data_IF_334789682240
#
_entry.id   IF_334789682240
#
_cell.length_a   1.000
_cell.length_b   1.000
_cell.length_c   1.000
_cell.angle_alpha   90.00
_cell.angle_beta   90.00
_cell.angle_gamma   90.00
#
_symmetry.space_group_name_H-M   'P 1'
#
loop_
_entity.id
_entity.type
_entity.pdbx_description
1 polymer ?
#
# COMPACT_ATOMS: atom_id res chain seq x y z
N UNK A 1 5.23 -15.21 -18.45
CA UNK A 1 5.05 -15.91 -17.08
C UNK A 1 6.51 -16.12 -16.46
N UNK A 2 6.45 -15.31 -15.38
CA UNK A 2 7.70 -15.28 -14.56
C UNK A 2 8.14 -16.34 -13.95
N UNK A 3 9.11 -17.21 -13.57
CA UNK A 3 9.96 -18.55 -13.33
C UNK A 3 9.44 -18.95 -11.58
N UNK A 4 9.05 -17.80 -10.66
CA UNK A 4 8.35 -18.05 -10.09
C UNK A 4 6.47 -18.26 -9.61
N UNK A 5 5.69 -17.47 -10.82
CA UNK A 5 4.57 -17.76 -10.96
C UNK A 5 4.41 -18.97 -11.43
N UNK A 6 5.14 -19.42 -12.65
CA UNK A 6 5.15 -20.38 -13.29
C UNK A 6 5.42 -21.87 -12.50
N UNK A 7 6.63 -21.43 -11.00
CA UNK A 7 6.56 -22.51 -9.88
C UNK A 7 5.47 -22.71 -8.93
N UNK A 8 4.47 -21.21 -8.76
CA UNK A 8 3.53 -21.27 -8.02
C UNK A 8 1.99 -21.87 -8.90
N UNK A 9 2.24 -21.86 -9.78
CA UNK A 9 0.77 -22.45 -10.29
C UNK A 9 1.28 -24.01 -10.63
N UNK A 10 2.07 -24.49 -11.01
CA UNK A 10 2.61 -26.16 -11.07
C UNK A 10 2.48 -26.44 -9.36
N UNK A 11 2.30 -25.91 -8.19
CA UNK A 11 2.58 -25.59 -6.95
C UNK A 11 1.04 -26.18 -6.85
N UNK A 12 0.48 -25.31 -6.78
CA UNK A 12 -1.13 -25.25 -7.18
C UNK A 12 -2.13 -26.34 -7.52
N UNK A 13 -1.36 -26.63 -8.57
CA UNK A 13 -2.48 -27.57 -9.56
C UNK A 13 -1.36 -29.09 -9.15
N UNK A 14 -0.90 -28.91 -8.30
CA UNK A 14 -0.28 -30.32 -7.34
C UNK A 14 0.54 -31.21 -8.59
N UNK A 15 1.10 -30.35 -9.03
CA UNK A 15 1.84 -30.84 -10.82
C UNK A 15 3.64 -30.68 -10.75
N UNK A 16 3.59 -31.01 -9.22
CA UNK A 16 5.29 -30.01 -9.19
C UNK A 16 6.13 -31.34 -9.63
N UNK A 17 5.44 -32.88 -9.99
CA UNK A 17 6.25 -34.00 -10.46
C UNK A 17 6.21 -33.64 -12.11
N UNK A 18 6.19 -33.15 -12.74
CA UNK A 18 6.02 -32.72 -13.89
C UNK A 18 7.16 -30.78 -14.67
N UNK A 19 7.56 -30.74 -13.05
CA UNK A 19 8.97 -30.16 -12.81
C UNK A 19 10.04 -30.50 -13.06
N UNK A 20 10.83 -30.40 -14.29
CA UNK A 20 11.96 -31.62 -14.50
C UNK A 20 13.46 -30.58 -14.43
N UNK A 21 14.58 -31.13 -13.64
CA UNK A 21 15.70 -30.09 -13.99
C UNK A 21 16.70 -31.23 -15.02
N UNK A 22 17.06 -30.78 -16.40
CA UNK A 22 17.62 -31.00 -17.17
C UNK A 22 19.40 -30.39 -17.16
N UNK A 23 20.15 -30.76 -16.61
CA UNK A 23 21.73 -30.09 -16.92
C UNK A 23 21.09 -28.37 -16.19
N UNK A 24 21.53 -27.20 -16.96
CA UNK A 24 21.21 -25.84 -16.62
C UNK A 24 20.13 -25.59 -16.55
N UNK A 25 18.76 -26.01 -16.97
CA UNK A 25 17.63 -25.53 -17.31
C UNK A 25 16.39 -26.31 -16.09
N UNK A 26 15.17 -25.76 -15.77
CA UNK A 26 14.05 -26.10 -15.40
C UNK A 26 13.00 -26.24 -16.13
N UNK A 27 12.43 -27.51 -16.85
CA UNK A 27 11.19 -27.63 -17.61
C UNK A 27 10.11 -27.98 -16.61
N UNK A 28 9.22 -27.07 -17.17
CA UNK A 28 7.25 -26.89 -16.62
C UNK A 28 6.94 -27.82 -17.76
N UNK A 29 6.50 -29.34 -17.22
CA UNK A 29 6.18 -29.93 -18.24
C UNK A 29 6.40 -29.56 -19.86
N UNK A 30 4.89 -29.02 -20.63
CA UNK A 30 5.79 -28.82 -21.98
C UNK A 30 5.59 -27.43 -22.31
N UNK A 31 5.10 -26.91 -21.17
CA UNK A 31 5.03 -25.13 -21.85
C UNK A 31 5.84 -24.77 -21.23
N UNK A 32 6.68 -24.25 -20.15
CA UNK A 32 8.13 -23.13 -20.09
C UNK A 32 9.38 -24.06 -19.75
N UNK A 33 10.08 -23.23 -20.18
CA UNK A 33 11.60 -23.53 -19.65
C UNK A 33 12.60 -22.33 -19.23
N UNK A 34 13.07 -22.52 -18.07
CA UNK A 34 13.95 -21.91 -17.68
C UNK A 34 15.09 -21.97 -16.97
N UNK A 35 16.12 -21.21 -17.23
CA UNK A 35 17.48 -21.61 -16.34
C UNK A 35 17.07 -21.72 -15.61
N UNK A 36 18.61 -22.59 -14.55
CA UNK A 36 17.98 -23.03 -12.93
C UNK A 36 18.71 -21.77 -12.50
N UNK A 37 19.79 -20.82 -13.04
CA UNK A 37 20.52 -19.98 -11.98
C UNK A 37 19.74 -19.02 -12.20
N UNK A 38 18.78 -18.90 -12.48
CA UNK A 38 17.68 -17.24 -12.73
C UNK A 38 17.08 -17.17 -11.66
N UNK A 39 17.58 -15.72 -11.29
CA UNK A 39 17.34 -15.29 -9.74
C UNK A 39 15.51 -14.96 -10.17
N UNK A 40 14.83 -15.83 -8.96
CA UNK A 40 13.15 -15.26 -8.86
C UNK A 40 13.27 -13.95 -7.92
N UNK A 41 12.07 -13.74 -8.18
CA UNK A 41 11.66 -12.24 -7.66
C UNK A 41 11.19 -12.70 -6.60
N UNK A 42 11.52 -13.30 -5.48
CA UNK A 42 11.68 -13.50 -4.19
C UNK A 42 12.83 -13.11 -3.66
N UNK A 43 12.67 -12.38 -3.02
CA UNK A 43 13.99 -11.59 -2.11
C UNK A 43 13.51 -12.21 -0.45
N UNK A 44 15.20 -12.75 -0.21
CA UNK A 44 15.13 -13.34 1.45
C UNK A 44 15.09 -12.17 2.18
N UNK A 45 14.79 -12.31 3.28
CA UNK A 45 14.92 -11.04 4.47
C UNK A 45 16.32 -10.74 4.63
N UNK A 46 17.09 -11.53 4.25
CA UNK A 46 18.42 -10.85 4.25
C UNK A 46 19.22 -10.27 2.89
N UNK A 47 18.18 -9.66 1.90
CA UNK A 47 18.53 -8.96 0.96
C UNK A 47 18.97 -9.63 -0.55
N UNK A 48 19.10 -11.01 -0.30
CA UNK A 48 19.50 -11.51 -1.87
C UNK A 48 18.05 -12.57 -2.27
N UNK A 49 18.29 -12.26 -3.51
CA UNK A 49 17.24 -13.14 -4.34
C UNK A 49 17.29 -14.21 -4.26
N UNK A 50 16.14 -15.28 -4.34
CA UNK A 50 16.53 -16.96 -4.47
C UNK A 50 16.67 -17.28 -5.91
N UNK A 51 17.53 -17.75 -6.01
CA UNK A 51 17.54 -18.51 -7.61
C UNK A 51 16.42 -19.95 -7.82
N UNK A 52 15.90 -20.03 -8.71
CA UNK A 52 14.42 -20.60 -9.83
C UNK A 52 15.12 -22.41 -8.97
N UNK A 53 16.53 -22.77 -9.00
CA UNK A 53 16.99 -23.63 -8.53
C UNK A 53 17.15 -24.41 -7.00
N UNK A 54 17.05 -23.25 -6.39
CA UNK A 54 16.59 -23.33 -4.76
C UNK A 54 15.60 -23.16 -4.51
N UNK A 55 14.23 -22.70 -4.88
CA UNK A 55 13.09 -22.58 -4.25
C UNK A 55 12.25 -23.74 -5.26
N UNK A 56 12.67 -24.39 -6.30
CA UNK A 56 11.89 -25.77 -6.63
C UNK A 56 12.76 -26.69 -5.98
N UNK A 57 14.01 -26.48 -5.53
CA UNK A 57 14.52 -27.66 -4.48
C UNK A 57 13.98 -27.60 -3.09
N UNK A 58 13.63 -26.40 -2.70
CA UNK A 58 12.71 -26.51 -1.64
C UNK A 58 11.69 -26.67 -1.30
N UNK A 59 10.57 -26.42 -2.21
CA UNK A 59 9.46 -26.79 -2.77
C UNK A 59 9.49 -28.53 -2.10
N UNK A 60 9.92 -29.05 -3.18
CA UNK A 60 10.39 -30.79 -3.16
C UNK A 60 10.79 -31.33 -2.01
N UNK A 61 11.09 -30.30 -1.00
CA UNK A 61 11.84 -30.96 0.17
C UNK A 61 11.09 -30.20 1.98
N UNK A 62 10.12 -29.77 1.53
CA UNK A 62 9.48 -28.67 2.13
C UNK A 62 9.22 -29.74 3.42
N UNK A 63 8.95 -30.81 3.42
CA UNK A 63 8.60 -31.68 4.15
C UNK A 63 9.52 -32.95 5.21
N UNK A 64 10.92 -32.05 5.00
CA UNK A 64 12.24 -32.24 5.68
C UNK A 64 12.41 -30.97 6.97
N UNK A 65 13.04 -31.87 8.29
CA UNK A 65 13.00 -31.19 9.07
C UNK A 65 14.12 -29.80 8.30
N UNK A 66 14.58 -28.25 8.98
CA UNK A 66 15.34 -27.27 8.09
C UNK A 66 16.34 -27.87 8.32
N UNK A 67 17.22 -28.11 9.49
CA UNK A 67 18.12 -28.29 9.59
C UNK A 67 18.60 -29.98 8.88
N UNK A 68 17.84 -30.91 7.79
CA UNK A 68 18.24 -31.73 7.45
C UNK A 68 18.31 -31.06 5.47
N UNK A 69 17.14 -30.22 5.74
CA UNK A 69 16.75 -29.62 4.33
C UNK A 69 18.09 -28.37 4.06
N UNK A 70 18.94 -27.81 5.09
CA UNK A 70 20.03 -27.36 4.45
C UNK A 70 21.12 -28.16 4.43
N UNK A 71 21.42 -29.25 5.11
CA UNK A 71 22.47 -30.25 4.89
C UNK A 71 22.38 -30.69 3.47
N UNK A 72 21.15 -30.97 2.97
CA UNK A 72 20.78 -31.69 1.97
C UNK A 72 21.12 -30.61 0.15
N UNK A 73 20.68 -29.07 0.85
CA UNK A 73 20.59 -28.16 -0.06
C UNK A 73 22.13 -28.12 -0.40
N UNK A 74 22.96 -27.97 0.45
CA UNK A 74 24.85 -27.89 0.75
C UNK A 74 25.31 -29.20 0.00
N UNK A 75 25.12 -30.52 0.19
CA UNK A 75 25.40 -31.71 -0.46
C UNK A 75 25.30 -31.55 -1.98
N UNK A 76 24.36 -30.68 -2.45
CA UNK A 76 23.87 -30.37 -3.45
C UNK A 76 24.47 -28.94 -4.47
N UNK A 77 25.41 -28.28 -3.50
CA UNK A 77 26.07 -27.07 -3.91
C UNK A 77 24.60 -25.90 -3.72
N UNK A 78 23.63 -26.24 -3.45
CA UNK A 78 22.53 -25.11 -3.54
C UNK A 78 22.71 -24.05 -2.10
N UNK A 79 22.77 -22.71 -2.54
CA UNK A 79 22.23 -21.51 -1.67
C UNK A 79 20.60 -22.52 -0.94
N UNK A 80 20.69 -22.19 0.48
CA UNK A 80 19.35 -22.65 1.30
C UNK A 80 18.62 -21.63 0.89
N UNK A 81 16.92 -21.92 1.60
CA UNK A 81 16.07 -20.89 1.96
C UNK A 81 16.51 -20.37 3.25
N UNK A 82 16.10 -19.58 3.75
CA UNK A 82 16.55 -19.06 5.31
C UNK A 82 15.52 -19.51 6.21
N UNK A 83 15.18 -19.64 7.22
CA UNK A 83 14.52 -19.75 8.60
C UNK A 83 13.49 -18.86 8.55
N UNK A 84 13.79 -17.31 8.62
CA UNK A 84 12.38 -16.96 8.03
C UNK A 84 11.43 -16.52 7.16
N UNK A 85 12.09 -16.86 6.10
CA UNK A 85 11.27 -17.18 4.71
C UNK A 85 10.90 -18.31 4.34
N UNK A 86 10.61 -19.30 4.82
CA UNK A 86 10.64 -20.70 5.03
C UNK A 86 9.00 -20.91 4.86
N UNK A 87 8.74 -20.41 5.76
CA UNK A 87 6.95 -20.37 6.41
C UNK A 87 6.25 -19.70 5.24
N UNK A 88 6.70 -18.17 4.83
CA UNK A 88 6.30 -17.22 4.18
C UNK A 88 6.24 -18.03 2.33
N UNK A 89 7.64 -18.44 2.25
CA UNK A 89 7.93 -18.81 0.68
C UNK A 89 6.32 -20.17 0.52
N UNK A 90 6.49 -21.04 1.45
CA UNK A 90 5.65 -22.17 1.29
C UNK A 90 4.26 -21.80 1.30
N UNK A 91 3.95 -20.84 1.91
CA UNK A 91 2.26 -20.24 1.83
C UNK A 91 2.04 -19.77 0.13
N UNK A 92 2.85 -18.97 0.22
CA UNK A 92 2.86 -18.12 -1.38
C UNK A 92 2.85 -19.14 -2.19
N UNK A 93 3.81 -20.21 -2.19
CA UNK A 93 3.96 -21.17 -3.46
C UNK A 93 2.43 -22.30 -3.34
N UNK A 94 2.27 -22.39 -2.49
CA UNK A 94 1.17 -23.12 -1.88
C UNK A 94 -0.20 -22.34 -2.38
N UNK A 95 -0.31 -21.30 -2.51
CA UNK A 95 -1.76 -20.38 -2.80
C UNK A 95 -2.27 -20.16 -1.45
N UNK A 96 -1.77 -20.46 -0.13
CA UNK A 96 -2.28 -19.93 1.13
C UNK A 96 -2.32 -18.53 1.28
N UNK A 97 -1.48 -18.08 0.45
CA UNK A 97 -1.15 -16.36 0.14
C UNK A 97 -1.13 -15.77 -1.39
N UNK A 98 -1.85 -14.89 -1.49
CA UNK A 98 -1.80 -14.37 -3.14
C UNK A 98 -0.84 -13.63 -2.82
N UNK A 99 0.07 -12.73 -2.03
CA UNK A 99 1.04 -11.85 -1.73
C UNK A 99 2.26 -12.84 -1.16
N UNK A 100 3.44 -12.22 -1.44
CA UNK A 100 4.78 -12.00 0.09
C UNK A 100 4.95 -10.49 -0.28
N UNK A 101 5.13 -10.27 1.26
CA UNK A 101 5.82 -8.84 1.22
C UNK A 101 7.46 -8.71 0.57
N UNK A 102 7.77 -10.28 0.33
CA UNK A 102 8.92 -9.92 -0.17
C UNK A 102 9.44 -10.77 -1.57
N UNK A 103 8.14 -10.76 -2.86
CA UNK A 103 8.18 -10.43 -4.33
C UNK A 103 8.72 -9.30 -4.77
N UNK A 104 9.41 -8.90 -5.02
CA UNK A 104 9.94 -7.95 -6.10
C UNK A 104 10.51 -8.02 -7.64
N UNK A 105 9.16 -7.40 -8.56
CA UNK A 105 9.35 -7.28 -9.84
C UNK A 105 10.98 -7.44 -10.11
N UNK A 106 11.36 -8.09 -11.03
CA UNK A 106 12.92 -8.06 -11.51
C UNK A 106 12.63 -7.62 -12.51
N UNK A 107 12.90 -6.20 -12.95
CA UNK A 107 12.44 -5.58 -14.21
C UNK A 107 14.00 -6.09 -15.08
N UNK A 108 14.06 -7.01 -15.70
CA UNK A 108 15.18 -7.24 -16.56
C UNK A 108 16.16 -6.20 -17.06
N UNK A 109 17.61 -5.93 -16.63
CA UNK A 109 18.25 -4.69 -16.84
C UNK A 109 18.41 -5.50 -18.20
N UNK A 110 19.01 -4.85 -19.04
CA UNK A 110 19.08 -5.36 -20.24
C UNK A 110 20.74 -4.95 -19.88
N UNK A 111 21.31 -6.57 -20.05
CA UNK A 111 22.43 -7.16 -20.50
C UNK A 111 22.82 -6.71 -21.98
N UNK A 112 23.75 -5.66 -22.14
CA UNK A 112 24.53 -5.48 -23.27
C UNK A 112 24.82 -6.89 -24.45
N UNK A 113 24.67 -6.75 -25.33
CA UNK A 113 24.99 -7.25 -26.54
C UNK A 113 26.45 -7.33 -26.70
N UNK A 114 27.72 -8.28 -26.04
CA UNK A 114 28.86 -8.44 -26.79
C UNK A 114 28.84 -9.65 -27.84
N UNK A 115 28.91 -9.13 -29.11
CA UNK A 115 30.20 -9.64 -30.23
C UNK A 115 29.56 -11.13 -30.32
N UNK A 116 29.11 -11.11 -31.58
CA UNK A 116 29.36 -12.43 -32.54
C UNK A 116 30.43 -13.08 -32.33
N UNK A 117 29.78 -14.82 -32.05
CA UNK A 117 29.96 -15.95 -32.73
C UNK A 117 29.59 -17.02 -33.12
N UNK A 118 29.29 -16.73 -34.31
CA UNK A 118 28.41 -17.91 -34.56
C UNK A 118 28.93 -19.44 -34.70
N UNK A 119 28.47 -20.32 -33.81
CA UNK A 119 29.27 -21.55 -33.45
C UNK A 119 28.28 -23.13 -34.43
N UNK A 120 28.19 -22.84 -35.81
CA UNK A 120 27.55 -23.93 -36.06
C UNK A 120 28.26 -25.41 -35.31
N UNK A 121 27.29 -26.23 -35.34
CA UNK A 121 27.07 -27.40 -34.42
C UNK A 121 26.02 -28.20 -35.48
N UNK A 122 26.34 -29.20 -35.91
CA UNK A 122 25.60 -29.60 -37.30
C UNK A 122 24.54 -30.96 -36.32
N UNK A 123 23.52 -31.31 -36.96
CA UNK A 123 22.50 -32.12 -36.73
C UNK A 123 21.19 -31.62 -36.38
N UNK A 124 20.85 -32.52 -37.87
CA UNK A 124 19.71 -32.13 -38.79
C UNK A 124 17.99 -33.18 -37.94
N UNK A 125 17.35 -32.82 -38.44
CA UNK A 125 15.97 -32.96 -38.55
C UNK A 125 14.63 -31.99 -38.27
N UNK A 126 14.22 -32.24 -39.19
CA UNK A 126 12.59 -32.08 -39.59
C UNK A 126 12.50 -29.98 -39.49
N UNK A 127 12.49 -29.79 -40.94
CA UNK A 127 11.85 -28.72 -41.65
C UNK A 127 10.11 -28.39 -41.22
N UNK A 128 10.22 -27.60 -40.12
CA UNK A 128 8.48 -27.51 -39.79
C UNK A 128 8.62 -25.81 -40.29
N UNK A 129 8.46 -25.48 -41.64
CA UNK A 129 8.07 -23.99 -42.18
C UNK A 129 7.10 -23.47 -41.04
N UNK A 130 7.77 -22.60 -39.68
CA UNK A 130 6.72 -22.30 -38.98
C UNK A 130 6.34 -20.92 -39.74
N UNK A 131 5.45 -20.07 -40.14
CA UNK A 131 4.91 -19.48 -40.77
C UNK A 131 5.29 -18.04 -39.65
N UNK A 132 5.89 -17.42 -40.47
CA UNK A 132 6.56 -15.75 -40.33
C UNK A 132 6.09 -15.13 -39.11
N UNK A 133 4.84 -15.40 -39.24
CA UNK A 133 3.79 -14.51 -38.32
C UNK A 133 3.68 -15.04 -37.01
N UNK A 134 4.08 -16.61 -36.85
CA UNK A 134 4.12 -17.03 -35.75
C UNK A 134 5.38 -17.06 -35.34
N UNK A 135 6.72 -17.31 -35.96
CA UNK A 135 7.91 -16.67 -35.23
C UNK A 135 8.01 -15.26 -34.90
N UNK A 136 7.14 -14.33 -35.44
CA UNK A 136 7.00 -12.62 -35.18
C UNK A 136 6.47 -12.82 -33.58
N UNK A 137 4.90 -13.89 -33.29
CA UNK A 137 4.62 -13.58 -32.29
C UNK A 137 5.08 -14.33 -31.15
N UNK A 138 6.28 -15.77 -31.52
CA UNK A 138 7.09 -16.11 -30.81
C UNK A 138 8.33 -15.28 -30.16
N UNK A 139 8.46 -14.01 -31.15
CA UNK A 139 9.61 -13.08 -29.88
C UNK A 139 8.50 -12.18 -29.70
N UNK A 140 7.53 -11.72 -30.02
CA UNK A 140 7.15 -10.36 -29.79
C UNK A 140 6.94 -10.95 -27.89
N UNK A 141 7.35 -9.86 -27.08
CA UNK A 141 6.73 -9.30 -25.66
C UNK A 141 6.06 -8.17 -25.07
N UNK A 142 4.91 -8.92 -25.26
CA UNK A 142 3.84 -7.22 -25.21
C UNK A 142 4.19 -6.72 -23.24
N UNK A 143 4.51 -5.59 -23.74
CA UNK A 143 5.20 -5.03 -22.25
C UNK A 143 3.52 -4.86 -21.41
N UNK A 144 2.58 -4.27 -22.47
CA UNK A 144 1.21 -4.20 -21.29
C UNK A 144 0.19 -4.53 -22.01
N UNK A 145 -0.67 -5.53 -21.02
CA UNK A 145 -1.95 -6.02 -21.88
C UNK A 145 -3.14 -4.99 -21.57
N UNK A 146 -4.23 -5.13 -21.59
CA UNK A 146 -5.16 -4.24 -21.32
C UNK A 146 -6.16 -4.31 -19.93
N UNK A 147 -5.61 -5.71 -19.44
CA UNK A 147 -5.61 -6.24 -18.15
C UNK A 147 -4.76 -5.66 -17.16
N UNK A 148 -3.59 -5.71 -17.56
CA UNK A 148 -2.38 -4.55 -16.91
C UNK A 148 -2.24 -3.62 -17.09
N UNK A 149 -3.29 -3.04 -17.44
CA UNK A 149 -3.70 -1.20 -17.83
C UNK A 149 -4.09 -1.19 -16.37
N UNK A 150 -5.44 -2.20 -16.18
CA UNK A 150 -6.26 -2.13 -14.64
C UNK A 150 -5.55 -2.41 -13.21
N UNK A 151 -4.48 -2.77 -13.30
CA UNK A 151 -3.23 -3.21 -12.00
C UNK A 151 -2.56 -1.99 -12.01
N UNK A 152 -2.34 -1.89 -10.96
CA UNK A 152 -0.90 -1.01 -10.07
C UNK A 152 -0.30 -1.49 -9.14
N UNK A 153 0.94 -2.43 -10.14
CA UNK A 153 1.99 -3.10 -9.36
C UNK A 153 2.02 -2.21 -8.24
N UNK A 154 2.57 -2.86 -7.07
CA UNK A 154 3.62 -2.80 -6.12
C UNK A 154 2.51 -1.25 -5.20
N UNK A 155 1.01 -1.12 -4.87
CA UNK A 155 0.55 -0.88 -4.36
C UNK A 155 -0.72 -1.27 -3.77
N UNK A 156 -1.44 -2.34 -2.90
CA UNK A 156 -2.29 -2.90 -2.50
C UNK A 156 -3.31 -1.58 -1.84
N UNK A 157 -4.26 -1.67 -2.50
CA UNK A 157 -5.17 -0.26 -1.92
C UNK A 157 -6.26 -1.25 -1.24
N UNK A 158 -6.15 -2.64 -1.36
CA UNK A 158 -7.36 -3.30 -0.52
C UNK A 158 -6.93 -3.54 0.64
N UNK A 159 -5.82 -3.77 1.54
CA UNK A 159 -5.69 -3.56 2.40
C UNK A 159 -5.71 -2.23 2.99
N UNK A 160 -5.68 -0.90 2.76
CA UNK A 160 -5.81 0.31 2.88
C UNK A 160 -7.45 0.20 2.85
N UNK A 161 -8.53 -0.08 2.05
CA UNK A 161 -10.30 -0.48 1.72
C UNK A 161 -10.25 -1.19 3.18
N UNK A 162 -9.87 -2.49 3.36
CA UNK A 162 -10.29 -3.19 4.77
C UNK A 162 -10.02 -2.76 5.90
N UNK A 163 -8.78 -1.80 5.66
CA UNK A 163 -8.72 -1.01 7.01
C UNK A 163 -10.11 0.34 7.10
N UNK A 164 -10.00 1.07 5.99
CA UNK A 164 -11.05 1.88 6.55
C UNK A 164 -12.18 1.04 6.62
N UNK A 165 -12.70 0.40 6.26
CA UNK A 165 -14.25 -0.19 6.32
C UNK A 165 -14.33 -1.10 7.74
N UNK A 166 -13.32 -1.98 8.14
CA UNK A 166 -13.35 -2.43 9.43
C UNK A 166 -13.76 -1.44 10.57
N UNK A 167 -13.08 -0.32 10.19
CA UNK A 167 -13.42 0.82 11.69
C UNK A 167 -14.51 0.82 11.37
N UNK A 168 -15.13 0.86 10.52
CA UNK A 168 -16.32 1.54 10.05
C UNK A 168 -17.81 0.73 11.13
N UNK A 169 -17.23 -0.94 10.19
CA UNK A 169 -18.15 -1.57 10.62
C UNK A 169 -18.46 -1.91 12.04
N UNK A 170 -16.77 -1.98 13.14
CA UNK A 170 -16.72 -2.20 14.31
C UNK A 170 -17.38 -1.04 15.03
N UNK A 171 -17.43 0.19 14.81
CA UNK A 171 -18.29 1.26 15.22
C UNK A 171 -20.15 1.00 14.94
N UNK A 172 -20.42 -0.02 14.10
CA UNK A 172 -21.53 0.16 13.78
C UNK A 172 -22.15 -0.84 14.72
N UNK A 173 -21.00 -1.96 15.18
CA UNK A 173 -21.40 -3.06 16.12
C UNK A 173 -21.40 -2.68 17.33
N UNK A 174 -20.81 -1.96 17.79
CA UNK A 174 -20.89 -0.89 19.26
C UNK A 174 -21.82 -0.14 19.41
N UNK A 175 -22.53 0.40 18.12
CA UNK A 175 -23.48 1.53 18.51
C UNK A 175 -24.84 0.30 18.53
N UNK A 176 -24.79 -0.46 17.19
CA UNK A 176 -25.76 -1.63 17.28
C UNK A 176 -26.05 -2.65 19.25
N UNK A 177 -24.89 -2.68 20.07
CA UNK A 177 -24.67 -2.89 20.91
C UNK A 177 -25.14 -2.24 22.07
N UNK A 178 -24.76 -1.19 21.95
CA UNK A 178 -25.47 -0.34 23.26
C UNK A 178 -27.04 0.81 22.70
N UNK A 179 -27.47 -0.06 22.18
CA UNK A 179 -28.74 0.37 21.56
C UNK A 179 -29.81 -0.74 22.35
N UNK A 180 -29.14 -2.10 22.18
CA UNK A 180 -29.66 -3.08 23.04
C UNK A 180 -29.52 -3.10 24.10
N UNK A 181 -27.92 -2.85 25.27
CA UNK A 181 -28.21 -2.50 26.02
C UNK A 181 -29.26 -1.37 26.76
N UNK A 182 -28.78 -0.10 26.17
CA UNK A 182 -29.87 0.85 26.68
C UNK A 182 -31.23 0.56 26.56
N UNK A 183 -31.65 -0.17 25.79
CA UNK A 183 -33.16 -0.80 25.77
C UNK A 183 -33.15 -1.41 27.23
N UNK A 184 -32.35 -2.63 26.93
CA UNK A 184 -32.62 -2.73 28.95
C UNK A 184 -32.72 -2.34 30.04
N UNK A 185 -31.28 -1.48 29.96
CA UNK A 185 -31.80 -0.30 31.03
C UNK A 185 -32.82 0.53 30.94
N UNK A 186 -33.46 0.70 30.09
CA UNK A 186 -34.68 1.93 29.97
C UNK A 186 -35.77 0.97 30.52
N UNK A 187 -35.59 -0.56 30.28
CA UNK A 187 -37.01 -1.16 30.70
C UNK A 187 -36.66 -1.67 32.49
N UNK A 188 -35.24 -1.62 33.14
CA UNK A 188 -35.33 -1.46 34.28
C UNK A 188 -35.42 -0.03 35.45
N UNK A 189 -35.31 1.25 34.51
CA UNK A 189 -35.47 2.61 35.48
C UNK A 189 -36.81 2.66 35.50
N UNK A 190 -37.90 2.07 34.47
CA UNK A 190 -39.37 2.89 34.29
C UNK A 190 -40.31 1.46 35.43
N UNK A 191 -39.11 0.69 36.47
CA UNK A 191 -40.24 -0.29 37.36
C UNK A 191 -40.31 0.22 38.33
N UNK A 192 -40.04 1.58 39.12
CA UNK A 192 -39.55 1.95 40.60
C UNK A 192 -40.87 3.04 40.94
N UNK A 193 -41.16 3.73 39.81
CA UNK A 193 -42.44 5.10 40.81
C UNK A 193 -43.83 4.79 40.52
N UNK A 194 -44.14 3.64 41.15
CA UNK A 194 -45.89 3.77 40.92
C UNK A 194 -45.86 3.13 42.88
N UNK A 195 -46.00 3.24 44.03
CA UNK A 195 -46.94 3.35 45.16
C UNK A 195 -46.65 3.99 46.38
N UNK A 196 -47.42 5.49 47.15
CA UNK A 196 -47.35 5.47 48.42
C UNK A 196 -46.73 6.59 49.17
N UNK A 197 -47.19 7.75 49.22
CA UNK A 197 -47.61 8.26 50.60
C UNK A 197 -47.17 8.44 51.99
N UNK A 198 -46.37 8.98 52.52
CA UNK A 198 -46.48 9.27 54.00
C UNK A 198 -45.73 10.52 54.22
N UNK A 199 -46.50 11.08 55.39
CA UNK A 199 -45.86 12.49 56.38
C UNK A 199 -44.57 12.60 57.18
N UNK A 200 -44.28 14.03 56.84
CA UNK A 200 -43.41 14.56 58.47
C UNK A 200 -42.08 14.42 58.44
N UNK A 201 -41.22 15.35 58.77
CA UNK A 201 -41.63 16.50 59.56
C UNK A 201 -40.00 17.25 59.92
N UNK A 202 -39.76 18.68 60.01
CA UNK A 202 -39.41 19.04 61.25
C UNK A 202 -37.55 19.12 61.66
N UNK A 203 -36.87 20.48 60.95
CA UNK A 203 -35.70 20.82 61.96
C UNK A 203 -34.55 20.23 61.59
N UNK A 204 -33.58 21.58 61.13
CA UNK A 204 -32.51 22.33 61.64
C UNK A 204 -31.21 21.88 61.29
N UNK A 205 -30.28 22.83 61.07
CA UNK A 205 -29.04 23.32 61.68
C UNK A 205 -27.96 22.69 61.31
N UNK A 206 -26.83 23.89 60.33
CA UNK A 206 -25.93 24.30 61.22
C UNK A 206 -24.12 23.66 60.39
N UNK A 207 -23.53 24.96 59.97
CA UNK A 207 -21.91 24.78 59.52
C UNK A 207 -21.40 23.87 58.85
N UNK A 208 -20.10 24.04 58.21
CA UNK A 208 -18.93 25.50 58.50
C UNK A 208 -17.57 25.56 58.02
N UNK A 209 -17.21 25.97 57.26
CA UNK A 209 -15.46 25.52 57.57
C UNK A 209 -15.40 25.63 55.65
N UNK A 210 -14.74 26.24 54.98
CA UNK A 210 -13.44 26.53 54.71
C UNK A 210 -12.22 25.52 54.22
N UNK A 211 -11.56 25.81 52.91
CA UNK A 211 -10.34 25.51 53.00
C UNK A 211 -10.18 25.66 51.17
N UNK A 212 -9.44 26.79 51.15
CA UNK A 212 -8.21 26.93 49.92
C UNK A 212 -7.54 26.09 49.39
N UNK A 213 -6.98 25.46 48.32
CA UNK A 213 -5.76 25.38 48.24
C UNK A 213 -5.56 25.04 46.52
N UNK A 214 -5.22 25.90 45.90
CA UNK A 214 -4.56 25.97 44.38
C UNK A 214 -3.51 24.79 44.27
N UNK A 215 -3.58 24.04 42.75
CA UNK A 215 -2.31 23.69 41.80
C UNK A 215 -0.90 23.25 42.47
N UNK A 216 -0.64 21.98 42.19
CA UNK A 216 0.30 21.49 41.53
C UNK A 216 0.20 20.56 40.24
N UNK A 217 0.70 20.53 39.18
CA UNK A 217 0.64 19.83 37.78
C UNK A 217 1.98 18.73 38.32
N UNK A 218 2.19 17.60 38.38
CA UNK A 218 2.82 16.34 37.72
C UNK A 218 2.97 15.72 36.28
N UNK A 219 4.45 15.41 35.76
CA UNK A 219 4.93 15.94 34.76
C UNK A 219 4.67 14.86 34.04
N UNK A 220 4.38 15.78 32.22
CA UNK A 220 4.49 14.46 31.13
C UNK A 220 5.29 13.43 30.93
N UNK A 221 5.65 11.93 31.02
CA UNK A 221 6.53 11.64 30.38
C UNK A 221 7.10 12.01 28.72
N UNK A 222 8.04 12.22 28.38
CA UNK A 222 8.62 12.63 27.40
C UNK A 222 8.60 11.32 26.28
N UNK A 223 7.48 11.89 25.36
CA UNK A 223 7.55 10.41 24.29
C UNK A 223 8.66 11.17 22.98
N UNK A 224 9.51 10.17 22.53
CA UNK A 224 10.56 9.84 22.18
C UNK A 224 10.46 10.19 20.89
N UNK A 225 10.72 11.99 20.29
CA UNK A 225 10.80 12.27 19.10
C UNK A 225 11.70 11.36 18.15
N UNK A 226 10.55 10.65 17.38
CA UNK A 226 11.04 10.69 15.80
C UNK A 226 10.79 12.00 15.06
N UNK A 227 12.40 11.70 14.82
CA UNK A 227 13.01 13.24 14.28
C UNK A 227 12.17 13.49 12.84
N UNK A 228 10.69 13.57 13.07
CA UNK A 228 10.84 14.31 11.37
C UNK A 228 11.61 15.52 10.91
N UNK A 229 11.65 15.29 9.90
CA UNK A 229 12.98 16.55 9.96
C UNK A 229 12.00 17.58 9.52
N UNK A 230 12.15 18.86 9.97
CA UNK A 230 11.94 20.05 10.22
C UNK A 230 10.63 20.18 8.80
N UNK A 231 9.86 20.09 9.45
CA UNK A 231 8.74 20.58 8.45
C UNK A 231 8.40 22.17 8.88
N UNK A 232 8.43 23.48 7.66
CA UNK A 232 8.22 24.54 8.29
C UNK A 232 7.25 25.05 9.12
N UNK A 233 7.64 26.09 10.25
CA UNK A 233 6.77 26.42 10.99
C UNK A 233 5.31 26.90 10.49
N UNK A 234 4.27 26.49 10.39
CA UNK A 234 3.15 26.98 10.11
C UNK A 234 1.99 25.54 9.52
N UNK A 235 0.93 26.07 8.74
CA UNK A 235 -0.02 25.00 8.47
C UNK A 235 0.28 24.19 7.33
N UNK A 236 0.01 22.98 7.16
CA UNK A 236 0.73 22.18 5.47
C UNK A 236 0.14 22.61 4.80
N UNK A 237 0.58 22.30 3.75
CA UNK A 237 0.42 22.82 2.20
C UNK A 237 -0.24 21.37 1.83
N UNK A 238 -1.16 21.45 0.95
CA UNK A 238 -1.59 20.53 -0.21
C UNK A 238 -1.53 21.40 -1.45
N UNK A 239 -0.86 20.31 -2.99
CA UNK A 239 -0.74 21.19 -4.20
C UNK A 239 -2.22 20.50 -4.87
N UNK A 240 -2.43 21.13 -5.62
CA UNK A 240 -3.53 20.53 -6.86
C UNK A 240 -3.47 20.97 -7.97
N UNK A 241 -3.20 20.44 -9.01
CA UNK A 241 -3.01 20.71 -10.76
C UNK A 241 -4.17 21.71 -10.74
N UNK A 242 -3.42 22.65 -11.29
CA UNK A 242 -4.44 23.77 -12.34
C UNK A 242 -5.11 23.51 -12.89
N UNK A 243 -4.74 22.52 -14.19
CA UNK A 243 -5.31 22.13 -15.47
C UNK A 243 -6.86 21.63 -15.04
N UNK A 244 -7.76 22.58 -15.99
CA UNK A 244 -8.96 22.13 -15.88
C UNK A 244 -9.57 20.45 -16.23
N UNK A 245 -8.91 19.42 -16.82
CA UNK A 245 -9.03 18.36 -16.60
C UNK A 245 -9.05 17.68 -15.70
N UNK A 246 -8.44 17.66 -14.67
CA UNK A 246 -8.19 17.20 -13.27
C UNK A 246 -9.37 16.70 -12.69
N UNK A 247 -9.61 15.28 -12.09
CA UNK A 247 -10.66 15.04 -11.26
C UNK A 247 -10.58 15.65 -9.70
N UNK A 248 -9.31 15.86 -9.69
CA UNK A 248 -9.48 16.90 -8.14
C UNK A 248 -8.57 18.39 -8.69
N UNK A 249 -10.00 19.36 -7.98
CA UNK A 249 -8.97 20.70 -8.53
C UNK A 249 -9.33 21.68 -7.38
N UNK A 250 -9.03 22.34 -7.12
CA UNK A 250 -8.88 23.61 -5.92
C UNK A 250 -10.87 24.10 -5.44
N UNK A 251 -12.05 23.73 -6.42
CA UNK A 251 -13.16 23.51 -6.92
C UNK A 251 -13.96 22.39 -5.39
N UNK A 252 -13.16 21.64 -6.18
CA UNK A 252 -13.78 20.22 -5.38
C UNK A 252 -13.10 19.30 -4.46
N UNK A 253 -11.60 19.56 -4.07
CA UNK A 253 -10.91 19.14 -2.94
C UNK A 253 -11.30 19.23 -1.58
N UNK A 254 -12.29 20.38 -1.02
CA UNK A 254 -12.39 20.36 0.09
C UNK A 254 -13.55 19.48 0.50
N UNK A 255 -14.68 18.95 -0.39
CA UNK A 255 -15.59 18.12 -0.20
C UNK A 255 -14.81 16.63 -0.40
N UNK A 256 -14.23 16.70 -1.43
CA UNK A 256 -13.59 14.92 -1.20
C UNK A 256 -12.42 14.80 0.03
N UNK A 257 -11.54 16.12 0.48
CA UNK A 257 -10.65 15.77 1.48
C UNK A 257 -11.69 15.66 2.93
N UNK A 258 -12.31 16.31 3.21
CA UNK A 258 -13.34 16.48 4.56
C UNK A 258 -14.32 15.70 4.51
N UNK A 259 -15.00 15.15 3.87
CA UNK A 259 -16.47 14.33 3.94
C UNK A 259 -15.97 13.18 2.85
N UNK A 260 -15.07 13.00 2.08
CA UNK A 260 -15.09 11.68 1.40
C UNK A 260 -16.00 11.79 -0.01
N UNK A 261 -16.25 12.60 -0.45
CA UNK A 261 -17.51 13.06 -1.19
C UNK A 261 -16.66 13.68 -2.46
N UNK A 262 -16.91 12.72 -3.97
CA UNK A 262 -16.42 13.32 -5.28
C UNK A 262 -17.73 13.97 -5.72
N UNK A 263 -17.48 15.48 -6.08
CA UNK A 263 -18.27 16.03 -6.91
C UNK A 263 -17.34 16.64 -7.89
N UNK A 264 -18.08 16.72 -9.15
CA UNK A 264 -17.41 17.24 -10.66
C UNK A 264 -16.76 18.74 -10.54
N UNK A 265 -15.92 18.69 -11.18
CA UNK A 265 -15.37 20.67 -10.96
C UNK A 265 -16.00 20.99 -11.61
N UNK A 266 -17.07 20.76 -13.16
CA UNK A 266 -17.97 21.44 -13.63
C UNK A 266 -19.03 22.19 -12.79
N UNK A 267 -19.75 21.07 -11.82
CA UNK A 267 -20.55 21.43 -10.93
C UNK A 267 -20.66 22.88 -9.91
N UNK A 268 -19.43 22.35 -9.61
CA UNK A 268 -18.93 23.18 -8.85
C UNK A 268 -18.25 24.74 -9.03
N UNK A 269 -17.49 24.74 -10.30
CA UNK A 269 -17.53 25.93 -10.91
C UNK A 269 -19.02 26.40 -11.56
N UNK A 270 -19.79 26.13 -11.77
CA UNK A 270 -21.15 26.44 -11.88
C UNK A 270 -22.29 27.30 -10.75
N UNK A 271 -21.71 26.26 -9.51
CA UNK A 271 -22.10 26.74 -8.12
C UNK A 271 -21.66 28.09 -7.96
N UNK A 272 -20.54 28.03 -8.01
CA UNK A 272 -19.51 29.05 -7.39
C UNK A 272 -19.33 30.52 -8.44
N UNK A 273 -20.42 30.32 -9.53
CA UNK A 273 -20.94 31.50 -10.77
C UNK A 273 -19.60 31.78 -11.47
N UNK A 274 -18.64 30.74 -11.52
CA UNK A 274 -17.15 30.78 -12.26
C UNK A 274 -16.10 31.69 -11.49
N UNK A 275 -16.11 31.56 -10.04
CA UNK A 275 -14.96 32.42 -8.99
C UNK A 275 -14.32 31.23 -8.48
N UNK A 276 -13.21 31.92 -8.90
CA UNK A 276 -11.63 30.45 -8.70
C UNK A 276 -11.13 30.90 -7.34
N UNK A 277 -11.36 30.25 -6.06
CA UNK A 277 -10.37 30.42 -5.10
C UNK A 277 -9.00 30.50 -5.53
N UNK A 278 -8.54 31.32 -4.47
CA UNK A 278 -6.91 31.10 -4.69
C UNK A 278 -6.43 30.46 -3.46
N UNK A 279 -6.90 30.33 -2.55
CA UNK A 279 -6.65 28.84 -1.78
C UNK A 279 -7.70 28.55 -1.00
N UNK A 280 -7.70 27.13 -0.26
CA UNK A 280 -8.85 26.72 0.27
C UNK A 280 -8.46 26.10 1.41
N UNK A 281 -8.46 26.35 2.36
CA UNK A 281 -8.97 25.38 3.91
C UNK A 281 -9.20 24.30 4.20
N UNK A 282 -9.03 23.16 4.57
CA UNK A 282 -9.21 21.83 4.57
C UNK A 282 -9.31 21.36 6.17
N UNK A 283 -10.18 20.87 6.59
CA UNK A 283 -10.02 20.42 8.18
C UNK A 283 -10.42 18.91 8.54
N UNK A 284 -8.87 18.20 8.37
CA UNK A 284 -9.27 16.49 8.77
C UNK A 284 -9.06 16.49 10.16
N UNK A 285 -10.07 15.63 10.45
CA UNK A 285 -9.90 15.05 11.73
C UNK A 285 -9.72 13.95 11.77
N UNK A 286 -8.55 13.54 12.60
CA UNK A 286 -7.91 12.67 13.22
C UNK A 286 -8.36 11.62 14.11
N UNK A 287 -8.62 10.73 14.02
CA UNK A 287 -9.21 9.66 15.12
C UNK A 287 -8.57 8.89 15.53
N UNK A 288 -7.21 9.19 16.19
CA UNK A 288 -7.08 8.33 17.14
C UNK A 288 -7.47 8.30 18.57
N UNK A 289 -7.38 6.90 18.90
CA UNK A 289 -8.22 6.64 19.90
C UNK A 289 -8.68 7.41 21.56
N UNK A 290 -7.89 8.51 21.64
CA UNK A 290 -8.02 9.31 22.87
C UNK A 290 -7.85 10.81 22.90
N UNK A 291 -7.68 11.37 21.56
CA UNK A 291 -7.40 12.98 21.30
C UNK A 291 -8.29 13.09 19.92
N UNK A 292 -8.68 13.65 19.77
CA UNK A 292 -9.62 13.83 18.42
C UNK A 292 -8.32 14.91 17.90
N UNK A 293 -7.88 14.79 17.22
CA UNK A 293 -6.75 15.83 16.50
C UNK A 293 -7.39 16.23 15.03
N UNK A 294 -7.18 17.39 15.00
CA UNK A 294 -7.73 18.37 13.74
C UNK A 294 -7.07 18.88 13.53
N UNK A 295 -6.77 18.56 12.34
CA UNK A 295 -5.50 19.16 11.39
C UNK A 295 -5.82 19.60 10.35
N UNK A 296 -5.82 21.51 10.12
CA UNK A 296 -6.03 22.07 9.10
C UNK A 296 -4.70 22.08 7.98
N UNK A 297 -5.08 22.04 6.44
CA UNK A 297 -4.33 22.13 5.35
C UNK A 297 -4.71 23.28 4.75
N UNK A 298 -3.85 24.16 4.15
CA UNK A 298 -4.04 24.77 2.81
C UNK A 298 -3.86 24.21 1.47
N UNK A 299 -4.86 24.39 0.79
CA UNK A 299 -4.84 23.76 -0.52
C UNK A 299 -4.48 25.01 -1.30
N UNK A 300 -3.56 24.76 -2.61
CA UNK A 300 -3.12 25.61 -3.36
C UNK A 300 -2.96 24.94 -5.19
N UNK A 301 -3.40 26.10 -5.94
CA UNK A 301 -3.24 24.87 -7.07
C UNK A 301 -2.07 26.38 -7.83
N UNK A 302 -1.48 27.12 -7.37
CA UNK A 302 -0.81 27.98 -8.16
C UNK A 302 0.87 28.25 -8.01
N UNK A 303 1.46 27.17 -8.24
CA UNK A 303 3.09 27.32 -8.04
C UNK A 303 3.72 28.55 -7.77
N UNK A 304 3.47 29.22 -8.94
CA UNK A 304 4.06 30.89 -9.16
C UNK A 304 3.74 31.75 -7.79
N UNK A 305 3.00 31.51 -7.14
CA UNK A 305 2.17 32.40 -5.88
C UNK A 305 2.93 31.95 -4.56
N UNK A 306 3.95 30.99 -5.00
CA UNK A 306 4.21 30.44 -3.53
C UNK A 306 6.05 31.47 -3.28
N UNK A 307 6.04 31.69 -2.04
CA UNK A 307 7.23 31.42 -1.43
C UNK A 307 7.83 30.56 -1.78
N UNK A 308 9.37 30.79 -1.02
CA UNK A 308 10.16 29.54 -0.55
C UNK A 308 10.75 29.02 0.23
N UNK A 309 9.34 29.72 1.64
CA UNK A 309 9.21 29.05 2.79
C UNK A 309 7.81 28.51 3.17
N UNK A 310 7.20 28.59 1.91
CA UNK A 310 5.62 27.68 2.03
C UNK A 310 6.33 26.35 1.40
N UNK A 311 7.16 26.40 0.00
CA UNK A 311 7.59 24.74 -0.26
C UNK A 311 8.13 23.76 0.87
N UNK A 312 8.49 24.56 2.57
CA UNK A 312 9.08 23.45 2.89
C UNK A 312 7.88 23.24 3.70
N UNK A 313 6.65 23.75 4.08
CA UNK A 313 4.99 23.32 4.53
C UNK A 313 4.33 22.49 3.28
N UNK A 314 5.32 22.28 2.26
CA UNK A 314 4.18 21.13 1.22
C UNK A 314 4.21 20.00 2.03
N UNK A 315 3.33 18.98 1.87
CA UNK A 315 3.18 17.60 2.37
C UNK A 315 2.86 16.39 1.32
N UNK A 316 1.65 16.99 0.52
CA UNK A 316 1.36 16.25 -0.54
C UNK A 316 1.29 16.62 -1.42
N UNK A 317 1.18 16.49 -3.12
CA UNK A 317 0.65 17.12 -4.56
C UNK A 317 0.02 15.91 -5.17
N UNK A 318 -1.35 16.55 -5.97
CA UNK A 318 -1.72 15.89 -6.98
C UNK A 318 -1.07 16.31 -8.26
N UNK A 319 -0.76 15.37 -8.74
CA UNK A 319 -0.19 15.42 -9.83
C UNK A 319 -0.72 14.97 -11.47
N UNK A 320 -0.55 15.32 -12.17
CA UNK A 320 -1.18 15.25 -13.85
C UNK A 320 0.00 13.83 -14.62
N UNK A 321 0.87 13.97 -14.07
CA UNK A 321 2.33 12.84 -14.90
C UNK A 321 2.70 13.67 -16.10
N UNK A 322 2.45 14.49 -16.30
CA UNK A 322 3.11 16.12 -17.57
C UNK A 322 3.51 16.47 -16.92
N UNK A 323 5.20 16.44 -17.28
CA UNK A 323 6.51 17.28 -17.05
C UNK A 323 6.57 18.67 -17.19
N UNK A 324 5.64 19.13 -17.83
CA UNK A 324 5.27 20.66 -17.70
C UNK A 324 4.39 21.03 -16.56
N UNK A 325 4.32 20.33 -15.83
CA UNK A 325 3.02 21.15 -14.68
C UNK A 325 4.47 20.88 -13.62
N UNK A 326 5.65 21.23 -14.06
CA UNK A 326 6.59 20.79 -12.76
C UNK A 326 7.33 22.51 -13.52
N UNK A 327 7.63 23.02 -14.34
CA UNK A 327 8.35 23.67 -14.62
C UNK A 327 8.56 25.21 -13.70
N UNK A 328 7.33 25.36 -12.93
CA UNK A 328 7.50 26.31 -12.04
C UNK A 328 7.53 26.06 -11.15
N UNK A 329 8.77 24.57 -10.44
CA UNK A 329 8.52 24.55 -8.85
C UNK A 329 10.22 24.78 -8.40
N UNK A 330 10.44 24.70 -7.29
CA UNK A 330 11.72 24.87 -6.98
C UNK A 330 12.50 24.02 -7.20
N UNK A 331 12.75 22.78 -7.41
CA UNK A 331 12.97 21.39 -7.85
C UNK A 331 13.78 20.98 -8.94
N UNK A 332 14.86 20.53 -9.15
CA UNK A 332 15.68 20.36 -9.96
C UNK A 332 15.01 19.30 -10.82
N UNK A 333 14.52 18.34 -10.03
CA UNK A 333 13.77 16.83 -10.72
C UNK A 333 12.46 16.29 -10.24
N UNK A 334 11.79 15.80 -10.65
CA UNK A 334 10.73 15.29 -10.32
C UNK A 334 10.85 14.37 -9.26
N UNK A 335 11.73 13.52 -9.29
CA UNK A 335 12.82 12.69 -8.31
C UNK A 335 13.20 13.39 -6.79
N UNK A 336 13.31 14.72 -6.95
CA UNK A 336 13.41 15.15 -5.76
C UNK A 336 11.98 15.57 -4.92
N UNK A 337 11.26 15.93 -5.73
CA UNK A 337 9.80 16.03 -4.94
C UNK A 337 9.26 15.05 -4.08
N UNK A 338 9.34 13.82 -5.60
CA UNK A 338 9.05 12.20 -4.45
C UNK A 338 9.72 12.14 -3.16
N UNK A 339 11.33 12.14 -3.36
CA UNK A 339 12.12 11.63 -2.01
C UNK A 339 12.01 12.66 -0.64
N UNK A 340 11.04 14.04 -0.80
CA UNK A 340 11.81 14.79 -0.03
C UNK A 340 10.14 15.16 0.98
N UNK A 341 9.04 14.14 0.71
CA UNK A 341 7.73 14.05 1.94
C UNK A 341 6.30 14.46 1.20
N UNK A 342 6.48 13.62 -0.14
CA UNK A 342 5.19 13.48 -0.71
C UNK A 342 4.14 12.35 -0.52
N UNK A 343 3.16 12.47 -0.51
CA UNK A 343 2.08 11.59 -0.75
C UNK A 343 1.45 11.71 -2.12
N UNK A 344 1.77 11.53 -3.32
CA UNK A 344 1.25 11.39 -4.79
C UNK A 344 -0.10 10.58 -4.81
N UNK A 345 -0.89 11.55 -5.24
CA UNK A 345 -2.14 11.32 -5.89
C UNK A 345 -2.26 11.65 -7.08
N UNK A 346 -2.26 10.70 -8.07
CA UNK A 346 -2.17 10.61 -9.34
C UNK A 346 -3.11 10.10 -10.38
N UNK A 347 -4.26 10.45 -11.08
CA UNK A 347 -5.16 10.12 -12.06
C UNK A 347 -3.80 9.09 -13.56
N UNK A 348 -3.74 7.86 -12.94
CA UNK A 348 -2.72 7.72 -14.68
C UNK A 348 -4.15 6.79 -15.38
N UNK A 349 -4.44 8.06 -15.94
CA UNK A 349 -5.17 7.55 -17.44
C UNK A 349 -3.88 6.76 -18.31
#
# INVERSE_FOLDING_TARGET
MDPLSALRDFTIRSELDKVTQTGDEILFGSDYTFPSSIETAYRSKQGNLYTLQTVVYFIKHYNLKHTDYIQRARSNKLPAVTLPDRKPLYEYLTGVTDSADQIETVIANDHVLNDGKIVETDGGGDDLELDDISLIRACERPLKDREALLECKGIDFYSVLVSSTRREEERQRIESQQRKDGLVAKNRLMGVDERGIGYGGGGGGGGGGAGDEAYEANPKPKLLQLKSGKIGEGVPIILVPSASQTLITIYNVKEFLEDGVYIPTDVKVKNMNGMRPECVTVQKKFSRDRDQVVKAYEVRDKPSTMKSEDWDRVVAVFVLGKEWQFKEWPFKDHVEIFNKRIVTWGSME
#
